data_IF_108507948030
#
_entry.id   IF_108507948030
#
_cell.length_a   1.000
_cell.length_b   1.000
_cell.length_c   1.000
_cell.angle_alpha   90.00
_cell.angle_beta   90.00
_cell.angle_gamma   90.00
#
_symmetry.space_group_name_H-M   'P 1'
#
loop_
_entity.id
_entity.type
_entity.pdbx_description
1 polymer ?
#
# COMPACT_ATOMS: atom_id res chain seq x y z
N UNK A 1 -14.98 4.38 -0.01
CA UNK A 1 -13.57 3.45 0.00
C UNK A 1 -13.46 3.30 -1.05
N UNK A 2 -14.10 2.72 -1.90
CA UNK A 2 -13.66 2.36 -3.62
C UNK A 2 -14.60 3.59 -4.92
N UNK A 3 -13.12 3.86 -5.92
CA UNK A 3 -13.96 4.86 -7.36
C UNK A 3 -13.63 3.91 -7.93
N UNK A 4 -13.91 4.30 -9.06
CA UNK A 4 -14.03 3.94 -10.53
C UNK A 4 -12.76 4.82 -10.87
N UNK A 5 -11.75 3.98 -11.53
CA UNK A 5 -10.51 5.13 -12.05
C UNK A 5 -10.92 4.48 -13.38
N UNK A 6 -10.89 5.41 -14.46
CA UNK A 6 -11.20 5.53 -15.98
C UNK A 6 -9.82 5.51 -16.40
N UNK A 7 -8.25 4.97 -16.72
CA UNK A 7 -7.38 4.07 -17.61
C UNK A 7 -6.83 4.02 -18.77
N UNK A 8 -6.13 4.40 -19.76
CA UNK A 8 -6.19 4.15 -20.98
C UNK A 8 -4.68 3.32 -20.90
N UNK A 9 -4.63 2.41 -21.34
CA UNK A 9 -3.25 1.03 -21.43
C UNK A 9 -2.95 0.53 -22.76
N UNK A 10 -1.61 0.16 -22.85
CA UNK A 10 -1.37 -0.22 -24.39
C UNK A 10 -1.29 -2.09 -23.58
N UNK A 11 -1.87 -3.09 -24.13
CA UNK A 11 -1.82 -4.24 -23.63
C UNK A 11 -1.18 -5.24 -24.40
N UNK A 12 0.26 -5.98 -24.24
CA UNK A 12 0.30 -6.80 -24.89
C UNK A 12 -0.31 -8.38 -24.45
N UNK A 13 -0.62 -8.63 -25.58
CA UNK A 13 -1.33 -10.30 -25.84
C UNK A 13 -0.29 -10.77 -26.51
N UNK A 14 0.25 -12.23 -26.14
CA UNK A 14 1.09 -13.08 -27.08
C UNK A 14 -0.09 -13.71 -27.26
N UNK A 15 0.74 -14.60 -29.16
CA UNK A 15 0.32 -15.50 -29.60
C UNK A 15 0.05 -16.74 -29.20
N UNK A 16 0.59 -17.08 -28.29
CA UNK A 16 -0.22 -18.87 -27.78
C UNK A 16 -1.47 -18.08 -27.08
N UNK A 17 -1.98 -16.82 -26.73
CA UNK A 17 -3.31 -16.51 -26.57
C UNK A 17 -4.27 -16.14 -27.22
N UNK A 18 -3.87 -16.14 -28.83
CA UNK A 18 -4.82 -15.64 -29.64
C UNK A 18 -6.26 -16.87 -30.32
N UNK A 19 -5.68 -18.16 -29.33
CA UNK A 19 -6.92 -19.15 -28.94
C UNK A 19 -8.27 -18.44 -28.26
N UNK A 20 -8.17 -17.31 -27.58
CA UNK A 20 -9.33 -17.12 -26.35
C UNK A 20 -9.69 -15.73 -27.20
N UNK A 21 -11.06 -15.64 -26.54
CA UNK A 21 -11.72 -14.34 -27.08
C UNK A 21 -10.68 -12.58 -26.04
N UNK A 22 -10.53 -11.68 -27.34
CA UNK A 22 -9.69 -10.55 -27.39
C UNK A 22 -10.05 -10.23 -25.69
N UNK A 23 -11.21 -9.59 -25.38
CA UNK A 23 -11.95 -9.25 -24.11
C UNK A 23 -11.36 -10.00 -23.10
N UNK A 24 -11.84 -11.36 -23.09
CA UNK A 24 -10.75 -12.26 -21.88
C UNK A 24 -9.69 -11.73 -21.83
N UNK A 25 -8.95 -12.00 -22.84
CA UNK A 25 -7.44 -11.88 -22.41
C UNK A 25 -7.29 -10.68 -22.33
N UNK A 26 -7.22 -9.48 -22.85
CA UNK A 26 -6.90 -8.14 -22.42
C UNK A 26 -7.65 -8.18 -20.75
N UNK A 27 -8.61 -8.61 -19.94
CA UNK A 27 -8.97 -8.33 -18.95
C UNK A 27 -8.15 -9.40 -17.65
N UNK A 28 -7.27 -10.36 -18.38
CA UNK A 28 -6.57 -11.21 -17.41
C UNK A 28 -5.39 -10.77 -17.33
N UNK A 29 -4.74 -9.94 -18.73
CA UNK A 29 -3.45 -9.29 -18.44
C UNK A 29 -3.54 -8.16 -17.85
N UNK A 30 -4.75 -7.12 -18.06
CA UNK A 30 -5.01 -5.81 -16.84
C UNK A 30 -4.96 -6.75 -15.67
N UNK A 31 -5.49 -7.51 -15.03
CA UNK A 31 -5.56 -7.86 -13.91
C UNK A 31 -4.26 -8.55 -13.24
N UNK A 32 -3.63 -9.16 -13.84
CA UNK A 32 -2.07 -9.94 -13.96
C UNK A 32 -1.35 -8.09 -13.52
N UNK A 33 -1.46 -7.70 -14.32
CA UNK A 33 -0.64 -5.92 -14.57
C UNK A 33 -1.34 -5.07 -12.89
N UNK A 34 -2.07 -4.83 -12.93
CA UNK A 34 -2.77 -4.23 -12.10
C UNK A 34 -3.47 -4.18 -10.89
N UNK A 35 -3.47 -5.97 -10.64
CA UNK A 35 -4.22 -6.23 -8.98
C UNK A 35 -3.25 -6.40 -7.99
N UNK A 36 -3.96 -5.85 -6.88
CA UNK A 36 -2.81 -5.54 -5.91
C UNK A 36 -1.34 -4.62 -5.66
N UNK A 37 -1.28 -3.41 -6.70
CA UNK A 37 -0.78 -2.69 -7.15
C UNK A 37 -1.20 -0.98 -6.69
N UNK A 38 -0.11 -0.39 -5.71
CA UNK A 38 -0.85 0.99 -5.68
C UNK A 38 -0.24 1.62 -6.86
N UNK A 39 -1.13 2.61 -7.45
CA UNK A 39 -0.98 3.59 -8.26
C UNK A 39 -0.41 4.73 -7.80
N UNK A 40 0.04 5.66 -8.08
CA UNK A 40 0.84 6.66 -7.63
C UNK A 40 -0.75 7.82 -7.76
N UNK A 41 -1.01 8.69 -6.75
CA UNK A 41 -1.94 10.00 -6.76
C UNK A 41 -3.41 8.75 -6.89
N UNK A 42 -3.64 7.69 -7.42
CA UNK A 42 -5.10 7.04 -7.53
C UNK A 42 -5.03 6.08 -6.68
N UNK A 43 -4.59 5.19 -5.70
CA UNK A 43 -4.18 4.27 -4.80
C UNK A 43 -4.16 2.82 -5.01
N UNK A 44 -4.52 2.05 -4.37
CA UNK A 44 -4.78 0.48 -4.54
C UNK A 44 -6.05 -0.08 -5.01
N UNK A 45 -5.25 -0.87 -6.24
CA UNK A 45 -6.22 -1.49 -7.82
C UNK A 45 -6.31 -2.60 -7.17
N UNK A 46 -7.71 -2.75 -7.11
CA UNK A 46 -8.41 -4.39 -7.07
C UNK A 46 -9.10 -5.28 -8.09
N UNK A 47 -9.69 -4.54 -9.00
CA UNK A 47 -9.95 -5.31 -10.02
C UNK A 47 -10.45 -4.62 -11.12
N UNK A 48 -10.45 -5.40 -12.28
CA UNK A 48 -10.88 -4.47 -13.51
C UNK A 48 -12.64 -4.38 -13.21
N UNK A 49 -13.20 -3.57 -13.72
CA UNK A 49 -14.80 -3.18 -13.50
C UNK A 49 -15.25 -3.87 -14.89
N UNK A 50 -14.96 -2.99 -16.49
CA UNK A 50 -15.18 -3.28 -17.51
C UNK A 50 -14.01 -2.56 -18.50
N UNK A 51 -14.69 -3.04 -19.50
CA UNK A 51 -13.83 -1.92 -20.40
C UNK A 51 -14.47 -1.70 -21.69
N UNK A 52 -14.20 -0.36 -21.63
CA UNK A 52 -15.47 0.92 -22.17
C UNK A 52 -15.18 1.16 -23.55
N UNK A 53 -13.91 1.22 -24.12
CA UNK A 53 -13.37 1.22 -25.88
C UNK A 53 -12.04 0.29 -25.88
N UNK A 54 -12.05 -0.59 -27.19
CA UNK A 54 -11.07 -1.12 -27.29
C UNK A 54 -10.67 -0.31 -29.16
N UNK A 55 -9.14 -0.12 -29.35
CA UNK A 55 -8.99 0.09 -30.18
C UNK A 55 -8.40 -0.60 -30.69
N UNK A 56 -7.58 -0.46 -32.20
CA UNK A 56 -7.31 -1.63 -33.14
C UNK A 56 -5.98 -2.45 -32.50
N UNK A 57 -5.93 -3.42 -32.85
CA UNK A 57 -4.72 -4.29 -32.77
C UNK A 57 -3.95 -4.13 -33.44
N UNK A 58 -2.08 -4.28 -33.05
CA UNK A 58 -1.55 -3.62 -33.66
C UNK A 58 -0.24 -4.90 -32.92
N UNK A 59 0.62 -5.34 -34.76
CA UNK A 59 1.61 -5.98 -34.62
C UNK A 59 3.19 -5.40 -34.82
N UNK A 60 3.65 -4.91 -33.53
CA UNK A 60 4.99 -4.66 -34.64
C UNK A 60 5.85 -5.75 -34.93
N UNK A 61 7.22 -4.93 -36.22
CA UNK A 61 8.33 -5.80 -36.85
C UNK A 61 9.19 -6.32 -35.52
N UNK A 62 9.22 -7.65 -35.89
CA UNK A 62 9.95 -8.42 -34.73
C UNK A 62 9.11 -8.63 -33.71
N UNK A 63 8.24 -8.54 -33.16
CA UNK A 63 7.47 -9.20 -31.67
C UNK A 63 6.36 -10.09 -32.68
N UNK A 64 5.87 -11.02 -32.57
CA UNK A 64 4.36 -11.58 -32.77
C UNK A 64 2.90 -11.42 -32.11
N UNK A 65 3.63 -10.06 -30.90
CA UNK A 65 2.61 -10.30 -30.26
C UNK A 65 1.77 -8.93 -30.81
N UNK A 66 0.13 -9.01 -30.65
CA UNK A 66 -0.94 -8.21 -30.39
C UNK A 66 -0.76 -7.08 -29.18
N UNK A 67 -0.65 -5.91 -30.28
CA UNK A 67 -0.58 -4.52 -29.18
C UNK A 67 -1.89 -3.88 -29.16
N UNK A 68 -2.69 -3.82 -28.42
CA UNK A 68 -4.08 -3.07 -28.32
C UNK A 68 -4.02 -1.94 -27.44
N UNK A 69 -4.29 -0.68 -27.46
CA UNK A 69 -4.86 0.15 -26.83
C UNK A 69 -6.41 0.14 -26.38
N UNK A 70 -6.54 0.09 -25.03
CA UNK A 70 -7.72 -0.48 -24.52
C UNK A 70 -7.79 0.67 -23.32
N UNK A 71 -9.37 1.40 -23.22
CA UNK A 71 -9.50 2.47 -22.52
C UNK A 71 -10.66 1.56 -21.33
N UNK A 72 -10.54 1.57 -20.26
CA UNK A 72 -11.17 0.71 -19.34
C UNK A 72 -11.57 1.28 -17.65
N UNK A 73 -12.52 0.94 -16.93
CA UNK A 73 -12.49 1.51 -15.36
C UNK A 73 -12.08 0.26 -14.27
N UNK A 74 -11.52 0.67 -13.52
CA UNK A 74 -10.67 -0.10 -12.64
C UNK A 74 -10.99 -0.03 -11.42
N UNK A 75 -11.46 -0.77 -10.25
CA UNK A 75 -12.02 -0.42 -8.97
C UNK A 75 -11.07 -0.37 -8.12
N UNK A 76 -10.51 1.07 -7.55
CA UNK A 76 -9.58 1.53 -6.64
C UNK A 76 -9.91 1.65 -5.32
N UNK A 77 -9.52 1.10 -3.92
CA UNK A 77 -9.68 1.97 -2.76
C UNK A 77 -8.68 2.52 -2.63
N UNK A 78 -9.78 3.83 -2.64
CA UNK A 78 -9.16 5.14 -2.33
C UNK A 78 -10.13 6.06 -1.66
N UNK A 79 -9.80 5.62 -0.06
CA UNK A 79 -11.15 6.11 0.69
C UNK A 79 -10.80 7.61 0.79
N UNK A 80 -12.02 8.75 1.17
CA UNK A 80 -11.91 9.56 0.83
C UNK A 80 -11.71 10.50 2.24
N UNK A 81 -11.50 11.47 2.58
CA UNK A 81 -10.63 12.51 3.57
C UNK A 81 -11.89 12.50 4.25
N UNK A 82 -12.27 12.24 5.72
CA UNK A 82 -13.31 12.17 7.05
C UNK A 82 -14.05 10.69 6.43
N UNK A 83 -13.54 9.82 5.91
CA UNK A 83 -14.67 8.92 5.43
C UNK A 83 -14.23 7.92 6.95
N UNK A 84 -15.45 6.88 7.55
CA UNK A 84 -15.20 6.31 8.96
C UNK A 84 -15.03 4.86 8.12
N UNK A 85 -14.62 4.36 8.56
CA UNK A 85 -14.04 2.92 8.27
C UNK A 85 -13.78 1.85 9.56
N UNK A 86 -14.28 0.72 9.34
CA UNK A 86 -14.16 -0.42 10.38
C UNK A 86 -13.28 -1.36 10.01
N UNK A 87 -11.87 -1.26 11.19
CA UNK A 87 -11.10 -2.39 10.59
C UNK A 87 -10.33 -3.06 12.22
N UNK A 88 -9.36 -3.80 12.00
CA UNK A 88 -8.72 -5.18 12.84
C UNK A 88 -7.49 -4.28 13.04
N UNK A 89 -7.24 -4.34 14.58
CA UNK A 89 -6.31 -3.91 14.95
C UNK A 89 -4.50 -4.85 15.04
N UNK A 90 -3.87 -4.78 13.74
CA UNK A 90 -2.88 -5.76 13.42
C UNK A 90 -1.76 -5.90 14.82
N UNK A 91 -1.29 -4.80 15.36
CA UNK A 91 -0.77 -4.16 16.50
C UNK A 91 -0.56 -3.11 16.98
N UNK A 92 -0.17 -2.50 17.68
CA UNK A 92 0.17 -1.19 18.20
C UNK A 92 2.16 -1.69 18.79
N UNK A 93 2.01 -0.06 18.47
CA UNK A 93 3.38 0.54 18.35
C UNK A 93 4.02 1.72 19.45
N UNK A 94 4.78 2.33 19.28
CA UNK A 94 5.42 3.73 19.85
C UNK A 94 4.55 4.43 19.17
N UNK A 95 4.58 4.17 17.75
CA UNK A 95 4.37 5.74 16.82
C UNK A 95 3.10 5.84 16.31
N UNK A 96 2.23 4.52 16.91
CA UNK A 96 0.66 4.70 16.81
C UNK A 96 -0.14 3.21 16.85
N UNK A 97 -1.13 2.85 16.43
CA UNK A 97 -2.00 1.52 16.28
C UNK A 97 -1.91 1.39 15.40
N UNK A 98 -1.67 0.20 14.88
CA UNK A 98 -1.81 -0.12 13.05
C UNK A 98 -3.28 -0.92 12.65
N UNK A 99 -3.89 -0.64 11.94
CA UNK A 99 -5.02 -1.09 11.49
C UNK A 99 -4.96 -1.88 10.02
N UNK A 100 -5.53 -3.17 10.04
CA UNK A 100 -5.85 -4.05 8.73
C UNK A 100 -7.29 -3.81 8.30
N UNK A 101 -7.33 -3.46 7.16
CA UNK A 101 -8.85 -4.19 6.25
C UNK A 101 -8.91 -5.04 5.52
N UNK A 102 -7.87 -6.70 6.37
CA UNK A 102 -7.75 -7.48 5.11
C UNK A 102 -6.79 -7.56 3.87
N UNK A 103 -7.27 -6.61 3.05
CA UNK A 103 -6.66 -5.89 1.78
C UNK A 103 -5.80 -5.44 1.76
N UNK A 104 -5.46 -4.20 3.13
CA UNK A 104 -4.73 -3.35 3.03
C UNK A 104 -4.27 -2.98 4.49
N UNK A 105 -3.12 -3.00 4.62
CA UNK A 105 -2.32 -2.95 6.49
C UNK A 105 -1.43 -2.00 6.66
N UNK A 106 -1.64 -1.15 5.56
CA UNK A 106 -0.59 0.55 5.63
C UNK A 106 -1.39 1.69 6.53
N UNK A 107 -1.91 1.20 7.57
CA UNK A 107 -3.29 2.20 8.33
C UNK A 107 -2.45 2.81 9.40
N UNK A 108 -1.73 3.60 10.00
CA UNK A 108 -1.72 4.04 10.95
C UNK A 108 -2.28 5.18 12.22
N UNK A 109 -2.58 5.17 13.28
CA UNK A 109 -3.73 5.73 13.89
C UNK A 109 -2.38 6.78 15.02
N UNK A 110 -1.72 7.89 14.85
CA UNK A 110 -1.14 8.22 15.18
C UNK A 110 -1.19 8.81 16.77
N UNK A 111 -0.41 8.31 17.86
CA UNK A 111 -0.93 8.75 19.08
C UNK A 111 -1.34 10.57 19.68
N UNK A 112 -1.16 11.03 19.02
CA UNK A 112 -1.52 12.47 18.53
C UNK A 112 -3.53 12.49 18.54
N UNK A 113 -3.30 11.46 17.85
CA UNK A 113 -5.41 11.25 17.05
C UNK A 113 -6.08 10.24 17.84
N UNK A 114 -5.32 9.72 19.24
CA UNK A 114 -5.84 8.84 20.22
C UNK A 114 -7.04 9.49 21.06
N UNK A 115 -8.04 8.55 21.72
CA UNK A 115 -8.37 9.30 22.63
C UNK A 115 -7.98 10.20 23.79
N UNK A 116 -8.10 11.42 24.32
CA UNK A 116 -7.06 11.59 25.61
C UNK A 116 -7.97 11.30 26.78
N UNK A 117 -7.60 10.85 27.86
CA UNK A 117 -5.81 10.60 27.92
C UNK A 117 -5.86 8.63 27.60
N UNK A 118 -4.66 8.90 26.85
CA UNK A 118 -4.31 7.65 25.97
C UNK A 118 -2.73 7.25 27.08
N UNK A 119 -2.61 6.67 26.76
CA UNK A 119 -1.19 6.00 27.45
C UNK A 119 -0.60 4.40 27.02
N UNK A 120 0.52 4.39 26.48
CA UNK A 120 1.34 3.16 25.66
C UNK A 120 2.20 2.92 27.02
N UNK A 121 2.02 1.27 27.00
CA UNK A 121 2.39 0.32 27.96
C UNK A 121 3.22 -0.11 26.70
N UNK A 122 4.66 0.15 26.94
CA UNK A 122 6.22 -0.92 26.21
C UNK A 122 6.31 -1.59 27.04
N UNK A 123 6.07 -2.28 27.56
CA UNK A 123 6.12 -3.19 28.09
C UNK A 123 5.43 -4.87 27.56
N UNK A 124 4.12 -4.29 27.24
CA UNK A 124 2.82 -4.92 26.54
C UNK A 124 2.73 -4.83 25.36
N UNK A 125 3.21 -3.34 24.91
CA UNK A 125 2.99 -2.78 23.47
C UNK A 125 1.49 -2.98 22.99
N UNK A 126 0.75 -2.25 23.81
CA UNK A 126 -0.82 -1.85 24.07
C UNK A 126 -0.97 -0.46 24.09
N UNK A 127 -1.37 -0.12 23.56
CA UNK A 127 -2.69 1.30 23.96
C UNK A 127 -3.15 1.47 24.72
N UNK A 128 -3.49 1.61 25.89
CA UNK A 128 -5.22 1.79 26.85
C UNK A 128 -5.38 3.63 27.27
N UNK A 129 -6.81 3.45 27.19
CA UNK A 129 -7.74 4.60 27.42
C UNK A 129 -8.27 4.68 28.79
N UNK A 130 -7.76 5.65 29.53
CA UNK A 130 -8.03 5.94 31.08
C UNK A 130 -9.60 6.72 30.02
N UNK A 131 -10.80 6.16 30.99
CA UNK A 131 -12.17 6.74 30.62
C UNK A 131 -12.46 6.78 32.16
N UNK A 132 -12.37 8.07 32.65
CA UNK A 132 -13.03 8.34 34.16
C UNK A 132 -14.49 8.46 33.81
N UNK A 133 -15.18 7.74 34.72
CA UNK A 133 -16.26 7.92 35.32
C UNK A 133 -16.98 8.30 36.80
N UNK A 134 -17.95 8.52 37.11
CA UNK A 134 -18.40 9.13 38.61
C UNK A 134 -18.30 7.60 39.49
N UNK A 135 -17.80 6.33 38.70
CA UNK A 135 -17.80 5.33 39.61
C UNK A 135 -16.07 5.15 39.88
N UNK A 136 -15.41 5.74 39.01
CA UNK A 136 -13.61 5.25 38.91
C UNK A 136 -13.38 5.61 37.75
N UNK A 137 -12.31 5.13 37.68
CA UNK A 137 -11.16 5.36 36.33
C UNK A 137 -11.37 4.06 35.80
N UNK A 138 -11.88 3.81 34.72
CA UNK A 138 -11.59 2.42 33.79
C UNK A 138 -10.81 2.54 32.32
N UNK A 139 -9.81 1.51 32.81
CA UNK A 139 -8.85 1.25 31.53
C UNK A 139 -9.50 0.47 31.14
N UNK A 140 -9.37 0.38 29.18
CA UNK A 140 -9.70 0.25 28.03
C UNK A 140 -8.51 0.43 27.68
N UNK A 141 -8.22 -1.44 27.32
CA UNK A 141 -7.17 -1.86 26.14
C UNK A 141 -7.24 -1.70 24.76
N UNK A 142 -6.36 -1.53 23.81
CA UNK A 142 -6.70 -1.77 22.59
C UNK A 142 -6.01 -3.16 22.16
N UNK A 143 -6.10 -4.24 21.97
CA UNK A 143 -6.46 -5.33 22.06
C UNK A 143 -6.20 -5.81 20.97
N UNK A 144 -4.73 -6.63 20.22
CA UNK A 144 -4.84 -7.23 18.92
C UNK A 144 -5.96 -8.00 18.47
N UNK A 145 -6.50 -7.76 16.98
CA UNK A 145 -6.99 -8.15 16.60
C UNK A 145 -8.77 -7.96 17.00
N UNK A 146 -8.74 -6.98 17.89
CA UNK A 146 -10.12 -6.24 18.04
C UNK A 146 -10.73 -5.27 16.78
N UNK A 147 -12.02 -5.32 16.50
CA UNK A 147 -12.60 -4.18 15.33
C UNK A 147 -12.68 -2.70 15.90
N UNK A 148 -11.98 -2.11 15.21
CA UNK A 148 -11.79 -0.46 15.30
C UNK A 148 -12.43 -0.06 14.56
N UNK A 149 -13.46 1.21 15.26
CA UNK A 149 -14.35 2.13 14.15
C UNK A 149 -12.75 3.48 14.49
N UNK A 150 -12.58 3.78 12.80
CA UNK A 150 -11.48 5.14 12.72
C UNK A 150 -11.90 5.86 11.73
N UNK A 151 -11.57 7.20 11.61
CA UNK A 151 -11.78 8.29 10.76
C UNK A 151 -10.50 8.37 9.53
N UNK A 152 -10.37 8.49 8.53
CA UNK A 152 -9.53 8.44 7.54
C UNK A 152 -9.24 10.20 7.90
N UNK A 153 -8.15 10.68 8.38
CA UNK A 153 -8.08 12.20 8.33
C UNK A 153 -6.71 12.62 7.22
N UNK A 154 -5.93 11.93 6.93
CA UNK A 154 -4.78 12.00 6.20
C UNK A 154 -4.45 10.66 4.82
N UNK A 155 -3.87 11.17 3.78
CA UNK A 155 -3.68 10.24 3.04
C UNK A 155 -2.59 10.41 2.30
N UNK A 156 -1.34 9.41 2.85
CA UNK A 156 -0.34 9.72 2.16
C UNK A 156 0.57 8.69 0.88
N UNK A 157 1.22 9.41 -0.14
CA UNK A 157 1.55 8.74 -1.36
C UNK A 157 3.43 9.11 -1.25
N UNK A 158 3.66 8.03 -1.02
CA UNK A 158 5.33 7.65 -1.48
C UNK A 158 5.67 7.61 -2.97
N UNK A 159 6.31 8.29 -3.72
CA UNK A 159 7.16 7.22 -4.74
C UNK A 159 8.30 6.72 -5.00
N UNK A 160 8.03 5.10 -4.89
CA UNK A 160 9.24 4.47 -4.42
C UNK A 160 9.63 4.19 -6.20
N UNK A 161 9.95 4.89 -6.97
CA UNK A 161 10.88 4.99 -8.13
C UNK A 161 12.06 5.12 -7.65
N UNK A 162 13.21 4.33 -8.22
CA UNK A 162 14.51 3.64 -7.80
C UNK A 162 15.17 5.68 -8.00
N UNK A 163 16.16 5.59 -6.69
CA UNK A 163 16.49 6.85 -7.10
C UNK A 163 18.11 6.67 -7.35
N UNK A 164 18.44 6.60 -8.89
CA UNK A 164 19.76 6.80 -9.31
C UNK A 164 19.73 5.18 -9.79
N UNK A 165 21.11 4.90 -11.01
CA UNK A 165 21.39 4.15 -11.18
C UNK A 165 21.83 2.59 -9.89
N UNK A 166 20.62 2.13 -9.73
CA UNK A 166 21.11 0.85 -9.34
C UNK A 166 22.50 -0.01 -9.74
N UNK A 167 23.40 -0.18 -9.37
CA UNK A 167 24.41 -0.70 -9.03
C UNK A 167 24.09 -2.26 -8.51
N UNK A 168 23.27 -3.11 -9.50
CA UNK A 168 22.65 -4.40 -9.59
C UNK A 168 24.75 -5.03 -10.22
N UNK A 169 25.07 -5.20 -8.59
CA UNK A 169 26.44 -6.04 -8.99
C UNK A 169 26.32 -6.88 -10.19
N UNK A 170 27.13 -6.87 -11.26
CA UNK A 170 27.33 -7.42 -12.54
C UNK A 170 27.83 -8.83 -12.01
N UNK A 171 27.32 -10.25 -12.12
CA UNK A 171 28.01 -11.31 -11.89
C UNK A 171 29.23 -11.39 -12.77
N UNK A 172 29.63 -12.49 -12.24
CA UNK A 172 31.58 -12.38 -12.63
C UNK A 172 32.33 -13.03 -14.31
N UNK A 173 32.00 -12.04 -15.22
CA UNK A 173 32.33 -12.20 -17.09
C UNK A 173 33.11 -11.57 -17.37
N UNK A 174 34.20 -11.78 -16.99
CA UNK A 174 35.68 -12.27 -18.21
C UNK A 174 35.25 -10.82 -19.17
N UNK A 175 36.48 -9.50 -18.83
CA UNK A 175 38.16 -9.88 -19.30
C UNK A 175 38.18 -8.43 -20.36
N UNK A 176 38.63 -7.09 -20.19
CA UNK A 176 39.71 -6.73 -20.75
C UNK A 176 40.29 -5.18 -20.35
N UNK A 177 41.78 -5.35 -19.67
CA UNK A 177 42.65 -4.15 -20.25
C UNK A 177 42.62 -3.03 -19.38
N UNK A 178 44.05 -2.76 -19.13
CA UNK A 178 44.51 -1.56 -18.65
C UNK A 178 44.81 -0.75 -17.25
N UNK A 179 46.52 -0.66 -16.67
CA UNK A 179 46.36 0.63 -16.16
C UNK A 179 46.33 0.90 -14.83
N UNK A 180 47.27 0.87 -14.81
CA UNK A 180 48.16 0.94 -13.06
C UNK A 180 47.42 2.43 -12.53
N UNK A 181 47.38 2.65 -10.96
CA UNK A 181 48.36 3.33 -9.92
C UNK A 181 47.23 3.21 -8.71
N UNK A 182 48.17 3.47 -7.50
CA UNK A 182 48.11 2.90 -6.00
C UNK A 182 47.72 4.21 -5.90
N UNK A 183 46.42 4.08 -4.72
CA UNK A 183 46.04 4.93 -3.73
C UNK A 183 45.47 4.32 -2.07
N UNK A 184 45.89 4.25 -1.03
CA UNK A 184 45.65 3.75 0.27
C UNK A 184 44.51 4.69 1.27
N UNK A 185 43.74 3.89 1.11
CA UNK A 185 42.70 4.68 2.24
C UNK A 185 42.20 3.58 2.97
N UNK A 186 41.99 3.65 4.65
CA UNK A 186 41.38 2.31 5.15
C UNK A 186 39.85 1.85 5.40
N UNK A 187 39.34 1.22 6.16
CA UNK A 187 37.97 0.32 6.35
C UNK A 187 37.27 1.07 7.14
N UNK A 188 36.02 1.62 6.35
CA UNK A 188 35.03 2.40 7.37
C UNK A 188 34.10 1.17 6.88
N UNK A 189 32.82 1.38 7.77
CA UNK A 189 32.20 0.12 8.17
C UNK A 189 30.88 -0.33 6.85
N UNK A 190 30.50 -1.33 6.77
CA UNK A 190 29.45 -1.54 6.04
C UNK A 190 28.33 -1.09 7.15
N UNK A 191 27.59 -0.36 7.00
CA UNK A 191 26.02 -0.48 7.50
C UNK A 191 25.38 -1.24 6.32
N UNK A 192 25.17 -2.04 6.84
CA UNK A 192 23.77 -2.69 5.91
C UNK A 192 22.71 -2.12 6.50
N UNK A 193 22.42 -1.00 5.45
CA UNK A 193 21.02 0.14 5.95
C UNK A 193 20.60 -1.27 5.18
N UNK A 194 19.86 -1.50 6.31
CA UNK A 194 18.40 -2.38 5.70
C UNK A 194 17.44 -1.30 4.91
N UNK A 195 17.53 -1.26 3.20
CA UNK A 195 16.45 -0.01 2.96
C UNK A 195 15.02 -0.48 3.41
N UNK A 196 14.41 -0.17 4.52
CA UNK A 196 13.03 -0.08 4.69
C UNK A 196 12.27 0.22 3.45
N UNK A 197 11.83 -0.22 2.82
CA UNK A 197 11.08 -0.39 1.56
C UNK A 197 9.67 0.71 2.31
N UNK A 198 9.91 1.66 2.40
CA UNK A 198 8.59 2.66 2.54
C UNK A 198 7.08 2.44 1.87
N UNK A 199 6.39 2.13 2.61
CA UNK A 199 5.01 1.76 1.78
C UNK A 199 4.32 2.84 1.02
N UNK A 200 4.35 2.40 -0.50
CA UNK A 200 3.90 3.31 -0.88
C UNK A 200 2.50 4.29 -1.22
N UNK A 201 1.88 3.90 -0.79
CA UNK A 201 0.72 4.32 0.10
C UNK A 201 0.05 4.15 1.59
N UNK A 202 0.10 4.94 2.36
CA UNK A 202 -0.40 5.09 3.41
C UNK A 202 -1.71 5.64 3.95
N UNK A 203 -2.19 5.30 5.01
CA UNK A 203 -3.66 6.26 5.10
C UNK A 203 -3.49 6.66 7.15
N UNK A 204 -3.99 7.74 7.36
CA UNK A 204 -3.69 8.29 8.68
C UNK A 204 -5.28 8.12 9.35
N UNK A 205 -5.51 7.40 9.78
CA UNK A 205 -6.55 7.39 10.98
C UNK A 205 -6.70 8.01 12.27
N UNK A 206 -7.96 8.34 12.41
CA UNK A 206 -8.40 9.08 14.12
C UNK A 206 -9.46 9.03 14.43
N UNK A 207 -9.53 8.33 15.64
CA UNK A 207 -9.79 8.15 17.02
C UNK A 207 -10.31 8.79 17.76
N UNK A 208 -10.04 10.16 17.96
CA UNK A 208 -10.38 11.07 19.07
C UNK A 208 -11.93 11.35 19.06
N UNK A 209 -12.60 11.22 18.66
CA UNK A 209 -14.32 11.67 18.50
C UNK A 209 -15.23 10.87 18.96
N UNK A 210 -16.08 11.01 20.00
CA UNK A 210 -17.03 10.19 20.66
C UNK A 210 -17.67 9.52 19.17
N UNK A 211 -17.73 7.69 20.10
CA UNK A 211 -18.26 7.22 18.64
C UNK A 211 -16.80 6.39 17.84
N UNK A 212 -16.09 6.88 17.77
CA UNK A 212 -14.67 6.05 17.13
C UNK A 212 -14.08 5.33 18.29
N UNK A 213 -13.14 4.45 17.75
CA UNK A 213 -12.42 3.60 18.62
C UNK A 213 -12.78 1.85 18.31
N UNK A 214 -13.10 1.38 19.47
CA UNK A 214 -13.17 -0.04 19.51
C UNK A 214 -15.23 0.16 19.28
N UNK A 215 -15.10 -1.26 18.94
CA UNK A 215 -16.62 -1.15 18.97
C UNK A 215 -17.09 -1.60 20.06
N UNK A 216 -16.75 -2.62 20.72
CA UNK A 216 -16.90 -3.03 22.06
C UNK A 216 -17.34 -1.64 22.76
N UNK A 217 -16.91 -0.71 23.21
CA UNK A 217 -16.93 0.51 23.56
C UNK A 217 -18.79 1.13 23.80
N UNK A 218 -18.69 1.01 22.46
CA UNK A 218 -19.81 1.47 21.80
C UNK A 218 -21.32 0.51 21.68
N UNK A 219 -21.27 -0.29 21.95
CA UNK A 219 -22.40 -1.23 21.05
C UNK A 219 -22.68 -1.52 23.02
N UNK A 220 -23.73 -1.01 23.88
CA UNK A 220 -24.02 -0.80 24.73
C UNK A 220 -25.74 -1.75 24.63
#
# INVERSE_FOLDING_TARGET
MFVLVEMVDTVRIPPWSFHRQLNDAIAEELNKKLANKVVYNVGLCICLYDITKLEDSYIFPGDGASHTKVHFRYVVFHPFLDEILVGKIKGCSAEGVHVSLGFFDDIIIPPESLQQPAKFDEAEQVWMWEYETDEGAHDLYMDQGEEIRFRVVDEVFIDTSPTGPSAEKEGPGVGAGAGAAAATALPAGVEDSVQQKEAPYTLIGSVSEPGLGLLSWWNS
#
